data_IF_087589812716
#
_entry.id   IF_087589812716
#
_cell.length_a   1.000
_cell.length_b   1.000
_cell.length_c   1.000
_cell.angle_alpha   90.00
_cell.angle_beta   90.00
_cell.angle_gamma   90.00
#
_symmetry.space_group_name_H-M   'P 1'
#
loop_
_entity.id
_entity.type
_entity.pdbx_description
1 polymer ?
#
# COMPACT_ATOMS: atom_id res chain seq x y z
N UNK A 1 6.24 -28.90 22.86
CA UNK A 1 5.95 -29.97 22.13
C UNK A 1 6.35 -29.26 20.56
N UNK A 2 6.95 -28.63 20.13
CA UNK A 2 7.17 -28.23 18.81
C UNK A 2 8.75 -28.02 18.08
N UNK A 3 9.40 -28.20 16.82
CA UNK A 3 10.71 -28.36 16.49
C UNK A 3 10.68 -27.57 14.93
N UNK A 4 11.42 -27.14 15.09
CA UNK A 4 12.30 -26.66 13.44
C UNK A 4 11.10 -25.52 13.05
N UNK A 5 10.62 -24.78 14.12
CA UNK A 5 10.63 -23.07 14.64
C UNK A 5 10.89 -22.00 13.51
N UNK A 6 10.21 -21.51 13.10
CA UNK A 6 10.92 -20.22 11.87
C UNK A 6 9.88 -19.85 11.45
N UNK A 7 9.84 -18.15 11.42
CA UNK A 7 9.08 -17.37 11.25
C UNK A 7 8.64 -17.28 10.21
N UNK A 8 7.45 -17.09 9.98
CA UNK A 8 6.41 -16.60 8.60
C UNK A 8 6.99 -15.29 7.73
N UNK A 9 7.32 -15.33 6.98
CA UNK A 9 8.04 -14.26 6.52
C UNK A 9 6.78 -12.89 5.80
N UNK A 10 6.48 -12.19 6.31
CA UNK A 10 4.55 -11.00 5.68
C UNK A 10 5.15 -10.92 4.33
N UNK A 11 6.21 -10.66 3.98
CA UNK A 11 5.82 -10.40 2.50
C UNK A 11 6.01 -11.54 1.95
N UNK A 12 6.41 -12.58 1.84
CA UNK A 12 6.25 -14.21 1.55
C UNK A 12 4.21 -14.39 1.21
N UNK A 13 4.27 -14.60 2.88
CA UNK A 13 2.96 -14.65 3.02
C UNK A 13 1.81 -14.07 2.15
N UNK A 14 1.99 -12.46 1.88
CA UNK A 14 1.56 -11.30 1.09
C UNK A 14 1.46 -12.32 -0.69
N UNK A 15 2.67 -12.34 -1.00
CA UNK A 15 3.34 -12.74 -2.52
C UNK A 15 2.13 -14.38 -2.75
N UNK A 16 2.88 -15.24 -1.79
CA UNK A 16 1.83 -16.25 -1.82
C UNK A 16 0.22 -15.97 -1.79
N UNK A 17 -0.54 -15.54 -0.88
CA UNK A 17 -1.80 -15.28 -1.14
C UNK A 17 -2.35 -14.53 -2.82
N UNK A 18 -1.30 -13.61 -3.09
CA UNK A 18 -1.91 -12.61 -4.13
C UNK A 18 -1.80 -13.56 -5.30
N UNK A 19 -1.31 -14.86 -5.21
CA UNK A 19 -1.52 -15.68 -6.49
C UNK A 19 -2.85 -16.46 -6.33
N UNK A 20 -2.92 -16.61 -5.24
CA UNK A 20 -4.56 -17.29 -5.15
C UNK A 20 -5.38 -16.74 -5.34
N UNK A 21 -6.66 -17.31 -6.36
CA UNK A 21 -7.87 -16.73 -6.82
C UNK A 21 -9.03 -17.13 -6.14
N UNK A 22 -9.45 -16.73 -5.43
CA UNK A 22 -10.99 -16.90 -4.50
C UNK A 22 -11.88 -16.95 -5.80
N UNK A 23 -12.98 -18.13 -5.71
CA UNK A 23 -14.07 -18.63 -6.72
C UNK A 23 -15.37 -18.65 -5.70
N UNK A 24 -16.30 -18.52 -6.94
CA UNK A 24 -18.01 -18.61 -6.13
C UNK A 24 -17.83 -19.57 -7.69
N UNK A 25 -18.72 -20.78 -6.71
CA UNK A 25 -19.03 -22.17 -7.56
C UNK A 25 -20.06 -22.51 -6.76
N UNK A 26 -20.75 -22.91 -7.85
CA UNK A 26 -21.56 -24.41 -7.15
C UNK A 26 -21.34 -25.89 -7.28
N UNK A 27 -21.51 -26.57 -6.58
CA UNK A 27 -21.17 -28.17 -6.27
C UNK A 27 -22.16 -28.91 -7.34
N UNK A 28 -21.89 -29.97 -8.18
CA UNK A 28 -22.40 -30.52 -8.81
C UNK A 28 -23.27 -31.63 -8.27
N UNK A 29 -24.45 -31.59 -7.51
CA UNK A 29 -24.98 -32.61 -6.40
C UNK A 29 -25.24 -33.71 -7.19
N UNK A 30 -25.99 -33.40 -8.67
CA UNK A 30 -26.50 -34.40 -9.21
C UNK A 30 -25.73 -35.33 -9.76
N UNK A 31 -24.45 -35.07 -9.93
CA UNK A 31 -23.17 -35.99 -10.35
C UNK A 31 -22.82 -37.10 -9.50
N UNK A 32 -22.47 -36.27 -7.76
CA UNK A 32 -22.07 -36.67 -6.79
C UNK A 32 -23.24 -36.80 -5.33
N UNK A 33 -24.50 -37.97 -6.05
CA UNK A 33 -25.50 -37.21 -4.90
C UNK A 33 -25.38 -37.79 -3.59
N UNK A 34 -24.01 -38.71 -3.25
CA UNK A 34 -23.61 -39.49 -2.65
C UNK A 34 -23.21 -39.02 -1.21
N UNK A 35 -22.51 -37.80 -2.11
CA UNK A 35 -20.99 -37.08 -1.09
C UNK A 35 -21.76 -35.79 -0.41
N UNK A 36 -23.49 -35.77 -0.33
CA UNK A 36 -24.06 -34.59 0.49
C UNK A 36 -23.56 -33.40 0.54
N UNK A 37 -23.48 -32.66 -0.64
CA UNK A 37 -22.68 -31.43 -0.93
C UNK A 37 -23.64 -30.50 -0.73
N UNK A 38 -23.28 -29.16 -0.56
CA UNK A 38 -24.25 -28.01 -0.24
C UNK A 38 -24.64 -27.32 -1.54
N UNK A 39 -26.01 -27.40 -1.05
CA UNK A 39 -26.74 -26.80 -2.49
C UNK A 39 -26.54 -24.90 -2.58
N UNK A 40 -26.35 -24.87 -3.42
CA UNK A 40 -26.42 -23.06 -4.21
C UNK A 40 -25.04 -22.15 -3.85
N UNK A 41 -24.99 -21.24 -4.35
CA UNK A 41 -23.59 -20.35 -4.64
C UNK A 41 -22.56 -20.49 -3.39
N UNK A 42 -21.30 -21.25 -3.72
CA UNK A 42 -20.36 -21.54 -2.66
C UNK A 42 -18.76 -20.28 -2.62
N UNK A 43 -18.61 -19.68 -1.70
CA UNK A 43 -17.46 -19.01 -2.24
C UNK A 43 -15.99 -19.56 -1.25
N UNK A 44 -15.02 -19.89 -2.12
CA UNK A 44 -13.89 -20.72 -2.15
C UNK A 44 -12.72 -20.61 -2.85
N UNK A 45 -11.56 -21.81 -2.72
CA UNK A 45 -10.79 -21.66 -3.31
C UNK A 45 -11.00 -22.98 -4.08
N UNK A 46 -9.77 -23.14 -5.48
CA UNK A 46 -10.18 -24.22 -6.16
C UNK A 46 -8.62 -25.15 -5.61
N UNK A 47 -8.90 -26.74 -5.69
CA UNK A 47 -7.56 -26.80 -4.84
C UNK A 47 -6.54 -27.16 -5.38
N UNK A 48 -6.99 -27.38 -6.65
CA UNK A 48 -5.64 -27.69 -8.40
C UNK A 48 -5.16 -26.52 -7.61
N UNK A 49 -5.73 -25.23 -7.91
CA UNK A 49 -4.87 -23.96 -8.00
C UNK A 49 -4.36 -23.72 -6.34
N UNK A 50 -4.83 -24.06 -5.72
CA UNK A 50 -3.97 -23.70 -4.50
C UNK A 50 -2.97 -25.06 -4.26
N UNK A 51 -2.94 -26.14 -4.61
CA UNK A 51 -1.81 -27.13 -4.84
C UNK A 51 -0.32 -26.44 -5.25
N UNK A 52 -0.66 -25.74 -6.57
CA UNK A 52 0.53 -25.18 -7.17
C UNK A 52 1.04 -24.29 -6.62
N UNK A 53 0.73 -23.40 -5.14
CA UNK A 53 1.25 -22.32 -4.94
C UNK A 53 1.57 -22.92 -3.02
N UNK A 54 0.74 -23.55 -2.27
CA UNK A 54 0.50 -24.16 -1.10
C UNK A 54 0.15 -25.49 -1.05
N UNK A 55 1.31 -26.56 -1.54
CA UNK A 55 0.71 -27.92 -1.47
C UNK A 55 0.80 -28.25 -0.61
N UNK A 56 1.51 -28.02 0.73
CA UNK A 56 1.07 -28.53 2.07
C UNK A 56 -0.04 -28.41 2.97
N UNK A 57 -1.48 -27.10 1.87
CA UNK A 57 -2.46 -27.13 2.60
C UNK A 57 -3.35 -28.07 1.56
N UNK A 58 -3.35 -28.74 0.75
CA UNK A 58 -4.00 -29.72 -0.24
C UNK A 58 -3.69 -31.08 0.02
N UNK A 59 -4.98 -32.07 0.43
CA UNK A 59 -4.85 -33.21 0.59
C UNK A 59 -6.09 -33.92 0.32
N UNK A 60 -5.30 -35.28 -0.54
CA UNK A 60 -6.28 -36.38 -1.17
C UNK A 60 -7.22 -36.90 -0.48
N UNK A 61 -8.33 -36.43 -0.42
CA UNK A 61 -9.59 -37.09 0.16
C UNK A 61 -10.42 -38.54 -0.73
N UNK A 62 -10.65 -39.81 -0.44
CA UNK A 62 -11.53 -40.65 -0.44
C UNK A 62 -12.83 -40.72 0.06
N UNK A 63 -13.61 -40.49 -1.20
CA UNK A 63 -15.43 -40.55 -0.13
C UNK A 63 -16.08 -42.41 -0.54
N UNK A 64 -15.81 -42.99 0.60
CA UNK A 64 -15.94 -44.14 0.32
C UNK A 64 -17.16 -45.07 -0.63
N UNK A 65 -17.07 -46.22 -1.04
CA UNK A 65 -18.24 -46.51 -1.53
C UNK A 65 -19.19 -46.80 -1.07
N UNK A 66 -20.61 -47.14 -1.54
CA UNK A 66 -21.62 -46.94 -0.89
C UNK A 66 -22.38 -48.48 -1.39
N UNK A 67 -22.77 -49.53 -0.48
CA UNK A 67 -23.38 -50.92 -0.73
C UNK A 67 -24.84 -50.86 -0.43
N UNK A 68 -25.66 -52.09 -0.92
CA UNK A 68 -26.45 -52.02 -0.59
C UNK A 68 -26.56 -53.55 0.67
N UNK A 69 -27.97 -53.58 0.58
CA UNK A 69 -27.81 -54.94 1.63
C UNK A 69 -26.98 -56.06 0.87
N UNK A 70 -27.44 -56.09 -0.16
CA UNK A 70 -26.53 -57.51 -0.45
C UNK A 70 -25.33 -57.33 -1.45
N UNK A 71 -24.47 -56.43 -0.56
CA UNK A 71 -23.18 -55.89 -1.08
C UNK A 71 -22.79 -55.50 -2.16
N UNK A 72 -23.88 -55.10 -3.25
CA UNK A 72 -23.63 -54.60 -4.17
C UNK A 72 -23.65 -53.11 -4.17
N UNK A 73 -22.38 -52.50 -4.86
CA UNK A 73 -22.08 -50.71 -4.80
C UNK A 73 -23.10 -50.50 -5.89
N UNK A 74 -23.68 -49.08 -5.00
CA UNK A 74 -24.56 -48.48 -5.46
C UNK A 74 -23.97 -47.15 -5.99
N UNK A 75 -23.07 -46.71 -5.06
CA UNK A 75 -22.35 -45.67 -5.24
C UNK A 75 -20.78 -45.74 -5.72
N UNK A 76 -19.99 -45.85 -6.58
CA UNK A 76 -18.26 -46.04 -6.23
C UNK A 76 -17.80 -45.04 -5.32
N UNK A 77 -16.49 -45.44 -5.35
CA UNK A 77 -15.60 -44.31 -4.00
C UNK A 77 -15.03 -43.16 -5.26
N UNK A 78 -15.29 -42.02 -4.50
CA UNK A 78 -14.91 -40.52 -5.26
C UNK A 78 -13.17 -40.07 -4.65
N UNK A 79 -12.30 -40.21 -5.18
CA UNK A 79 -11.33 -39.97 -4.98
C UNK A 79 -11.30 -38.09 -5.63
N UNK A 80 -10.79 -37.08 -4.48
CA UNK A 80 -11.28 -35.65 -4.41
C UNK A 80 -9.83 -34.89 -3.54
N UNK A 81 -9.23 -33.80 -4.25
CA UNK A 81 -8.82 -32.44 -3.20
C UNK A 81 -9.21 -32.09 -2.39
N UNK A 82 -8.55 -31.44 -1.45
CA UNK A 82 -9.70 -30.88 -0.07
C UNK A 82 -8.54 -30.17 0.59
N UNK A 83 -9.01 -28.78 0.85
CA UNK A 83 -8.23 -27.55 1.12
C UNK A 83 -8.03 -27.51 2.72
N UNK A 84 -7.35 -27.73 2.92
CA UNK A 84 -6.73 -27.26 4.67
C UNK A 84 -6.47 -25.50 4.40
N UNK A 85 -8.35 -25.18 5.06
CA UNK A 85 -8.58 -23.68 5.01
C UNK A 85 -8.22 -23.28 6.78
N UNK A 86 -7.81 -24.27 7.77
CA UNK A 86 -7.38 -23.73 8.72
C UNK A 86 -5.93 -22.79 9.03
N UNK A 87 -5.55 -24.12 8.37
CA UNK A 87 -3.67 -23.88 7.56
C UNK A 87 -3.51 -22.37 6.68
N UNK A 88 -4.78 -21.74 6.19
CA UNK A 88 -4.74 -20.37 5.48
C UNK A 88 -4.59 -19.38 6.56
N UNK A 89 -5.08 -19.10 8.12
CA UNK A 89 -5.44 -18.22 8.77
C UNK A 89 -4.05 -18.01 9.28
N UNK A 90 -2.92 -18.82 9.36
CA UNK A 90 -1.56 -17.76 10.14
C UNK A 90 -0.91 -17.13 8.82
N UNK A 91 -1.24 -17.72 7.50
CA UNK A 91 -0.71 -17.16 6.45
C UNK A 91 -1.24 -15.47 6.38
N UNK A 92 -2.88 -15.44 6.08
CA UNK A 92 -3.63 -14.28 6.43
C UNK A 92 -2.75 -13.27 7.34
N UNK A 93 -2.75 -14.33 8.50
CA UNK A 93 -2.11 -13.00 9.26
C UNK A 93 -0.99 -12.40 9.26
N UNK A 94 -0.21 -13.36 8.79
CA UNK A 94 1.02 -12.64 8.73
C UNK A 94 1.08 -11.84 7.54
N UNK A 95 0.35 -12.14 6.17
CA UNK A 95 0.44 -11.08 5.35
C UNK A 95 -0.31 -10.13 5.78
N UNK A 96 -1.26 -9.80 6.62
CA UNK A 96 -2.05 -8.78 7.62
C UNK A 96 -1.17 -7.73 8.07
N UNK A 97 -0.21 -8.25 9.05
CA UNK A 97 0.62 -7.81 9.88
C UNK A 97 1.78 -7.36 9.25
N UNK A 98 2.47 -7.31 7.70
CA UNK A 98 3.33 -6.87 6.68
C UNK A 98 2.05 -5.99 6.47
N UNK A 99 0.98 -5.44 5.71
CA UNK A 99 0.27 -4.96 5.35
C UNK A 99 0.28 -3.24 5.73
N UNK A 100 0.06 -3.93 7.17
CA UNK A 100 -0.03 -2.82 8.77
C UNK A 100 1.30 -2.08 8.75
N UNK A 101 2.44 -3.11 8.50
CA UNK A 101 3.73 -2.23 8.75
C UNK A 101 4.05 -1.28 7.31
N UNK A 102 3.27 -1.52 6.42
CA UNK A 102 3.34 -0.88 5.14
C UNK A 102 2.59 0.69 5.05
N UNK A 103 1.66 0.49 5.77
CA UNK A 103 0.47 1.46 5.94
C UNK A 103 1.11 2.06 7.08
N UNK A 104 1.79 2.23 8.25
CA UNK A 104 2.36 2.53 9.09
C UNK A 104 3.79 3.54 8.61
N UNK A 105 4.54 3.20 8.01
CA UNK A 105 5.47 2.97 7.12
C UNK A 105 5.11 4.51 5.70
N UNK A 106 4.37 4.63 5.64
CA UNK A 106 3.61 5.12 4.64
C UNK A 106 2.80 6.15 5.43
N UNK A 107 2.59 6.21 6.22
CA UNK A 107 1.98 7.52 7.46
C UNK A 107 3.14 8.26 8.13
N UNK A 108 4.13 7.24 8.58
CA UNK A 108 5.48 8.13 8.86
C UNK A 108 5.91 9.40 7.88
N UNK A 109 6.16 8.27 6.71
CA UNK A 109 6.42 9.25 5.22
C UNK A 109 5.77 10.49 5.08
N UNK A 110 4.57 10.16 5.04
CA UNK A 110 3.45 11.46 4.64
C UNK A 110 3.86 12.47 5.58
N UNK A 111 3.41 11.88 7.14
CA UNK A 111 4.36 12.77 8.56
C UNK A 111 5.41 13.76 8.26
N UNK A 112 6.00 13.06 7.69
CA UNK A 112 7.88 13.23 7.88
C UNK A 112 7.55 14.62 6.64
N UNK A 113 7.06 14.46 5.26
CA UNK A 113 6.65 14.95 4.08
C UNK A 113 6.17 16.56 4.53
N UNK A 114 5.15 16.82 4.90
CA UNK A 114 4.20 17.43 5.90
C UNK A 114 4.84 18.11 6.99
N UNK A 115 5.61 17.39 7.71
CA UNK A 115 6.26 18.36 8.61
C UNK A 115 7.36 19.53 8.53
N UNK A 116 8.23 19.20 7.20
CA UNK A 116 9.07 19.57 6.66
C UNK A 116 9.02 20.97 6.24
N UNK A 117 7.59 21.14 5.77
CA UNK A 117 7.02 22.30 5.44
C UNK A 117 6.14 23.19 6.49
N UNK A 118 6.24 23.23 7.75
CA UNK A 118 5.63 23.77 8.91
C UNK A 118 6.33 24.25 9.73
N UNK A 119 7.66 23.66 9.57
CA UNK A 119 8.89 24.76 10.57
C UNK A 119 9.55 26.06 9.91
N UNK A 120 8.47 26.83 9.42
CA UNK A 120 8.66 28.05 9.75
C UNK A 120 7.62 29.19 10.42
N UNK A 121 6.94 28.70 10.94
CA UNK A 121 5.98 30.05 11.37
C UNK A 121 5.73 30.42 12.66
N UNK A 122 6.13 29.79 13.65
CA UNK A 122 5.60 29.85 15.20
C UNK A 122 7.02 29.99 16.43
N UNK A 123 8.09 30.63 16.04
CA UNK A 123 9.06 31.44 16.97
C UNK A 123 8.87 33.00 16.65
N UNK A 124 7.99 33.62 16.58
CA UNK A 124 8.13 34.74 16.93
C UNK A 124 6.59 35.76 17.73
N UNK A 125 6.31 35.11 18.39
CA UNK A 125 4.61 35.89 19.14
C UNK A 125 5.40 36.05 21.01
N UNK A 126 5.81 36.53 21.52
CA UNK A 126 6.12 36.60 22.72
C UNK A 126 7.56 37.18 23.36
N UNK A 127 7.39 38.89 22.97
CA UNK A 127 7.83 39.75 24.17
C UNK A 127 7.85 41.26 23.39
N UNK A 128 6.81 41.94 23.21
CA UNK A 128 7.18 43.28 23.07
C UNK A 128 7.09 44.17 24.17
N UNK A 129 8.70 44.50 24.30
CA UNK A 129 8.68 45.63 25.49
C UNK A 129 9.69 46.40 24.42
N UNK A 130 10.17 47.90 24.07
CA UNK A 130 10.98 48.15 24.19
C UNK A 130 11.51 48.92 22.71
N UNK A 131 10.45 50.10 21.96
CA UNK A 131 10.96 51.22 21.60
C UNK A 131 12.22 50.95 19.79
N UNK A 132 11.98 51.48 19.08
CA UNK A 132 12.92 51.77 17.85
C UNK A 132 12.74 51.35 16.56
N UNK A 133 12.21 51.97 15.88
CA UNK A 133 12.20 52.45 14.04
C UNK A 133 13.08 51.36 13.66
N UNK A 134 12.17 50.26 13.28
CA UNK A 134 12.90 49.77 11.53
C UNK A 134 12.20 49.31 10.82
N UNK A 135 11.09 50.32 10.09
CA UNK A 135 9.94 50.05 8.64
C UNK A 135 11.32 49.08 7.60
N UNK A 136 11.18 47.77 7.92
CA UNK A 136 11.84 46.83 6.87
C UNK A 136 10.21 46.04 7.44
N UNK A 137 9.22 46.43 7.24
CA UNK A 137 8.56 45.05 6.49
C UNK A 137 9.34 44.05 5.10
N UNK A 138 10.02 43.19 5.87
CA UNK A 138 10.24 41.76 5.28
C UNK A 138 9.36 41.52 4.15
N UNK A 139 9.30 41.58 3.21
CA UNK A 139 8.77 41.62 1.91
C UNK A 139 8.58 39.47 2.42
N UNK A 140 7.43 38.92 2.72
CA UNK A 140 7.22 37.78 3.56
C UNK A 140 7.47 36.94 2.06
N UNK A 141 8.50 35.96 2.40
CA UNK A 141 8.96 34.96 1.44
C UNK A 141 8.03 33.89 1.03
N UNK A 142 6.87 34.20 1.76
CA UNK A 142 5.60 33.52 1.57
C UNK A 142 5.29 32.83 0.09
N UNK A 143 5.62 33.37 -0.98
CA UNK A 143 4.78 33.24 -2.56
C UNK A 143 6.13 32.42 -3.42
N UNK A 144 7.03 32.37 -3.47
CA UNK A 144 7.79 31.52 -4.06
C UNK A 144 7.74 30.04 -4.36
N UNK A 145 6.90 29.54 -5.36
CA UNK A 145 6.96 28.70 -5.32
C UNK A 145 8.03 27.78 -6.68
N UNK A 146 8.53 26.71 -6.54
CA UNK A 146 9.50 25.93 -7.18
C UNK A 146 8.99 24.94 -7.34
N UNK A 147 8.59 24.55 -8.53
CA UNK A 147 7.81 23.14 -9.22
C UNK A 147 9.16 22.45 -9.91
N UNK A 148 9.88 21.59 -9.53
CA UNK A 148 10.68 21.12 -10.38
C UNK A 148 9.96 20.04 -11.73
N UNK A 149 10.02 19.68 -12.78
CA UNK A 149 9.53 19.58 -13.62
C UNK A 149 10.61 17.75 -14.34
N UNK A 150 10.34 16.09 -13.78
CA UNK A 150 11.01 15.48 -14.14
C UNK A 150 11.28 15.46 -15.50
N UNK A 151 10.46 15.55 -16.65
CA UNK A 151 10.54 15.36 -17.63
C UNK A 151 10.79 16.12 -18.65
N UNK A 152 11.14 17.45 -18.47
CA UNK A 152 11.58 18.19 -19.46
C UNK A 152 12.84 19.72 -18.59
N UNK A 153 13.90 19.57 -19.45
CA UNK A 153 14.83 20.60 -18.85
C UNK A 153 14.37 21.84 -18.33
N UNK A 154 13.10 22.02 -17.79
CA UNK A 154 12.41 23.39 -17.54
C UNK A 154 11.79 23.43 -16.33
N UNK A 155 12.35 24.19 -15.04
CA UNK A 155 11.61 24.22 -13.87
C UNK A 155 10.83 25.53 -14.17
N UNK A 156 9.49 25.71 -13.80
CA UNK A 156 8.65 26.89 -13.60
C UNK A 156 8.64 27.60 -12.00
N UNK A 157 8.62 29.11 -11.93
CA UNK A 157 9.37 29.38 -10.42
C UNK A 157 7.77 30.59 -10.69
N UNK A 158 6.72 29.98 -9.93
CA UNK A 158 5.78 31.55 -9.66
C UNK A 158 5.63 32.22 -8.41
N UNK A 159 5.50 33.16 -8.42
CA UNK A 159 5.57 34.34 -7.10
C UNK A 159 4.49 35.00 -7.60
N UNK A 160 3.18 35.94 -6.24
CA UNK A 160 2.31 37.00 -6.26
C UNK A 160 2.81 38.15 -5.52
N UNK A 161 2.61 39.12 -6.18
CA UNK A 161 3.19 39.99 -5.40
C UNK A 161 1.65 41.32 -5.04
N UNK A 162 2.28 41.65 -4.01
CA UNK A 162 1.02 42.74 -3.51
C UNK A 162 0.70 44.20 -3.44
N UNK A 163 2.06 44.65 -4.82
CA UNK A 163 2.43 45.93 -4.74
C UNK A 163 3.58 45.84 -5.99
N UNK A 164 3.47 46.66 -6.60
CA UNK A 164 3.92 46.65 -8.21
C UNK A 164 5.50 46.99 -7.26
N UNK A 165 6.52 46.04 -7.30
CA UNK A 165 8.01 46.19 -7.22
C UNK A 165 8.71 45.90 -8.30
N UNK A 166 10.46 46.31 -8.08
CA UNK A 166 11.68 45.57 -8.88
C UNK A 166 11.38 44.29 -8.57
N UNK A 167 11.36 43.04 -9.58
CA UNK A 167 11.66 41.86 -9.20
C UNK A 167 13.28 41.53 -9.88
N UNK A 168 14.35 41.23 -9.20
CA UNK A 168 15.56 40.61 -9.80
C UNK A 168 15.48 38.90 -8.87
N UNK A 169 15.84 38.30 -9.90
CA UNK A 169 16.00 36.78 -10.00
C UNK A 169 17.46 36.64 -10.14
N UNK A 170 18.07 35.80 -9.39
CA UNK A 170 19.23 35.21 -9.51
C UNK A 170 19.64 33.86 -8.92
N UNK A 171 20.54 33.60 -9.71
CA UNK A 171 21.07 31.87 -9.03
C UNK A 171 22.22 32.06 -8.59
N UNK A 172 22.59 30.84 -7.79
CA UNK A 172 23.95 31.30 -7.18
C UNK A 172 24.65 29.50 -7.40
N UNK A 173 26.06 29.27 -7.90
CA UNK A 173 26.23 27.80 -7.16
C UNK A 173 26.18 27.32 -5.74
N UNK A 174 26.23 26.23 -5.40
CA UNK A 174 26.33 26.35 -3.56
C UNK A 174 27.24 26.65 -3.36
N UNK A 175 28.53 27.26 -3.61
CA UNK A 175 29.84 27.82 -2.95
C UNK A 175 29.38 29.30 -3.13
N UNK A 176 27.82 29.86 -3.53
CA UNK A 176 27.64 31.18 -3.62
C UNK A 176 28.48 31.56 -4.82
N UNK A 177 28.71 31.46 -5.44
CA UNK A 177 28.97 32.52 -6.56
C UNK A 177 28.18 32.71 -7.36
N UNK A 178 27.58 33.64 -8.07
CA UNK A 178 26.66 34.39 -8.62
C UNK A 178 27.05 34.04 -9.96
N UNK A 179 25.91 32.57 -10.50
CA UNK A 179 26.03 32.60 -11.93
C UNK A 179 25.48 33.08 -13.17
N UNK A 180 23.98 34.07 -12.42
CA UNK A 180 23.18 34.71 -14.04
C UNK A 180 21.86 35.20 -12.98
N UNK A 181 22.05 36.61 -13.70
CA UNK A 181 20.74 37.14 -13.47
C UNK A 181 19.75 37.09 -14.62
N UNK A 182 18.67 36.37 -13.92
CA UNK A 182 17.40 35.64 -15.11
C UNK A 182 16.66 36.79 -15.44
N UNK A 183 15.86 37.98 -14.07
CA UNK A 183 15.17 39.05 -14.64
C UNK A 183 15.30 39.90 -13.98
N UNK A 184 15.34 41.07 -14.05
CA UNK A 184 15.70 42.38 -13.08
C UNK A 184 14.59 44.02 -14.19
N UNK A 185 13.33 43.67 -13.52
CA UNK A 185 12.68 44.62 -14.39
C UNK A 185 11.20 44.86 -13.18
N UNK A 186 10.52 45.91 -13.61
CA UNK A 186 9.57 46.62 -12.43
C UNK A 186 8.39 45.00 -12.95
N UNK A 187 7.54 44.59 -11.73
CA UNK A 187 6.32 44.31 -12.12
C UNK A 187 5.54 44.55 -11.28
N UNK A 188 4.31 44.89 -12.18
CA UNK A 188 2.71 45.53 -11.40
C UNK A 188 2.60 44.40 -10.57
N UNK A 189 1.59 44.78 -9.88
CA UNK A 189 1.48 43.31 -8.53
C UNK A 189 -0.08 42.44 -9.70
#
# INVERSE_FOLDING_TARGET
>A
MKDNIADLDGIQARDLLDQLAPKTYEFRTADYPSMALPNGPQIGLIAQDVEQVLPQLVRQAVHPAEYDSLGQIVHAAVSHKTVNYQGLIPVLIAALQDQQDRMDQLEADLASCCAHDGTGLDQRSGSLEGGGASHATSLENDRLTIAPNPFQERTTLSYLLDAPVQVRLQVHTEGGMHLATLRDQPQEA
#
